data_IF_623428084229
#
_entry.id   IF_623428084229
#
_cell.length_a   1.000
_cell.length_b   1.000
_cell.length_c   1.000
_cell.angle_alpha   90.00
_cell.angle_beta   90.00
_cell.angle_gamma   90.00
#
_symmetry.space_group_name_H-M   'P 1'
#
loop_
_entity.id
_entity.type
_entity.pdbx_description
1 polymer ?
#
# COMPACT_ATOMS: atom_id res chain seq x y z
N UNK A 1 -13.94 -9.26 -4.98
CA UNK A 1 -13.31 -7.80 -4.29
C UNK A 1 -13.15 -6.96 -5.52
N UNK A 2 -13.69 -5.64 -5.77
CA UNK A 2 -13.36 -4.89 -6.29
C UNK A 2 -12.02 -3.89 -5.66
N UNK A 3 -11.27 -4.23 -6.68
CA UNK A 3 -10.01 -3.27 -6.45
C UNK A 3 -10.01 -1.91 -5.56
N UNK A 4 -10.95 -1.45 -5.87
CA UNK A 4 -11.46 0.00 -4.73
C UNK A 4 -11.46 -0.10 -3.20
N UNK A 5 -12.23 -0.98 -2.60
CA UNK A 5 -12.09 -1.92 -1.39
C UNK A 5 -10.74 -1.98 -0.67
N UNK A 6 -10.32 -2.99 -1.36
CA UNK A 6 -8.65 -3.35 -1.02
C UNK A 6 -7.85 -2.07 -1.02
N UNK A 7 -7.65 -0.89 -1.95
CA UNK A 7 -6.84 0.16 -1.94
C UNK A 7 -7.49 1.28 -0.71
N UNK A 8 -8.54 1.50 -0.78
CA UNK A 8 -9.15 2.12 0.34
C UNK A 8 -8.88 1.52 1.84
N UNK A 9 -8.89 0.31 1.87
CA UNK A 9 -8.56 -0.29 3.01
C UNK A 9 -7.19 -0.47 3.32
N UNK A 10 -6.10 -0.45 2.60
CA UNK A 10 -4.77 0.03 2.62
C UNK A 10 -4.31 1.44 2.91
N UNK A 11 -5.08 1.98 2.47
CA UNK A 11 -5.01 3.70 3.05
C UNK A 11 -5.39 3.81 4.53
N UNK A 12 -6.57 3.22 5.11
CA UNK A 12 -6.84 3.16 6.32
C UNK A 12 -5.94 2.88 7.22
N UNK A 13 -5.01 1.38 7.01
CA UNK A 13 -4.45 1.00 7.56
C UNK A 13 -2.90 1.80 8.18
N UNK A 14 -2.61 2.21 6.80
CA UNK A 14 -1.51 2.98 6.80
C UNK A 14 -1.95 4.08 7.66
N UNK A 15 -2.89 4.83 7.62
CA UNK A 15 -3.00 6.06 8.35
C UNK A 15 -3.59 5.67 10.00
N UNK A 16 -3.55 4.60 10.48
CA UNK A 16 -4.17 3.79 11.52
C UNK A 16 -2.25 3.54 11.98
N UNK A 17 -1.61 2.78 11.27
CA UNK A 17 -0.26 3.16 11.90
C UNK A 17 0.35 4.18 12.53
N UNK A 18 0.20 5.41 11.37
CA UNK A 18 0.83 6.45 12.11
C UNK A 18 -0.04 7.44 13.29
N UNK A 19 -1.04 7.14 13.37
CA UNK A 19 -2.06 7.62 14.27
C UNK A 19 -1.91 6.59 15.93
N UNK A 20 -1.43 5.65 15.66
CA UNK A 20 -1.23 4.34 17.27
C UNK A 20 -0.49 5.20 18.15
N UNK A 21 -1.07 5.13 19.28
CA UNK A 21 0.06 5.74 20.59
C UNK A 21 0.96 4.85 21.13
N UNK A 22 0.35 3.48 20.82
CA UNK A 22 1.06 2.29 21.79
C UNK A 22 1.74 1.52 20.22
N UNK A 23 2.83 0.66 20.72
CA UNK A 23 3.61 0.06 19.90
C UNK A 23 2.99 -1.31 19.69
N UNK A 24 1.93 -2.51 20.43
CA UNK A 24 1.36 -2.78 19.53
C UNK A 24 0.20 -2.78 19.08
N UNK A 25 -0.19 -1.64 18.80
CA UNK A 25 -1.19 -1.36 17.60
C UNK A 25 -0.75 -0.94 16.96
N UNK A 26 1.04 -0.39 16.57
CA UNK A 26 1.57 -0.29 15.49
C UNK A 26 1.78 -1.55 14.78
N UNK A 27 2.31 -2.81 15.24
CA UNK A 27 2.56 -3.81 15.37
C UNK A 27 1.40 -4.46 14.56
N UNK A 28 0.39 -4.33 15.39
CA UNK A 28 -1.06 -4.54 14.41
C UNK A 28 -1.44 -4.23 12.86
N UNK A 29 -1.12 -3.07 13.09
CA UNK A 29 -1.05 -1.87 11.74
C UNK A 29 -0.11 -2.61 10.65
N UNK A 30 1.13 -2.73 10.86
CA UNK A 30 2.17 -2.93 10.39
C UNK A 30 1.80 -4.46 9.71
N UNK A 31 1.28 -5.61 10.56
CA UNK A 31 1.03 -6.66 9.92
C UNK A 31 -0.31 -7.01 9.02
N UNK A 32 -1.22 -6.14 9.06
CA UNK A 32 -2.35 -5.96 8.50
C UNK A 32 -2.45 -4.94 7.11
N UNK A 33 -0.80 -3.96 7.25
CA UNK A 33 -0.35 -3.80 5.74
C UNK A 33 0.76 -4.95 5.05
N UNK A 34 1.41 -5.52 5.66
CA UNK A 34 2.20 -6.68 4.87
C UNK A 34 1.29 -7.83 4.38
N UNK A 35 0.50 -8.05 5.19
CA UNK A 35 -0.70 -9.38 4.75
C UNK A 35 -1.38 -8.64 3.10
N UNK A 36 -2.03 -7.11 3.47
CA UNK A 36 -2.61 -6.32 2.26
C UNK A 36 -1.47 -6.35 1.22
N UNK A 37 -0.05 -5.95 1.35
CA UNK A 37 0.80 -5.46 0.80
C UNK A 37 0.97 -7.08 -0.44
N UNK A 38 0.87 -8.14 0.49
CA UNK A 38 1.23 -9.70 -0.19
C UNK A 38 0.06 -10.09 -1.74
N UNK A 39 -1.32 -9.49 -0.85
CA UNK A 39 -3.07 -10.23 -1.78
C UNK A 39 -2.68 -8.93 -3.03
N UNK A 40 -2.06 -8.12 -3.25
CA UNK A 40 -1.97 -6.84 -4.08
C UNK A 40 -0.65 -8.04 -5.39
N UNK A 41 0.17 -8.02 -4.45
CA UNK A 41 1.35 -8.58 -5.53
C UNK A 41 0.82 -9.69 -5.85
N UNK A 42 0.20 -10.72 -5.49
CA UNK A 42 -0.20 -11.81 -6.08
C UNK A 42 -1.39 -11.17 -6.83
N UNK A 43 -2.39 -10.93 -6.64
CA UNK A 43 -3.68 -10.55 -7.72
C UNK A 43 -2.51 -9.55 -8.83
N UNK A 44 -1.82 -9.03 -8.84
CA UNK A 44 -0.47 -8.24 -9.95
C UNK A 44 -0.04 -9.13 -10.48
N UNK A 45 0.58 -10.31 -9.55
CA UNK A 45 0.91 -11.57 -10.75
C UNK A 45 -0.03 -12.38 -11.69
N UNK A 46 -0.58 -12.96 -10.79
CA UNK A 46 -1.99 -13.31 -12.01
C UNK A 46 -2.29 -12.26 -12.34
N UNK A 47 -2.54 -11.22 -12.73
CA UNK A 47 -3.16 -10.44 -14.51
C UNK A 47 -2.07 -9.75 -14.95
N UNK A 48 -0.73 -10.81 -15.12
CA UNK A 48 -0.22 -10.46 -15.69
C UNK A 48 0.45 -8.91 -15.42
N UNK A 49 0.40 -7.84 -14.37
CA UNK A 49 1.02 -6.58 -14.34
C UNK A 49 2.49 -6.40 -13.22
N UNK A 50 2.95 -7.72 -13.24
CA UNK A 50 4.20 -7.60 -12.21
C UNK A 50 5.19 -6.87 -12.54
N UNK A 51 5.19 -6.68 -14.44
CA UNK A 51 6.57 -5.87 -14.58
C UNK A 51 5.70 -4.41 -14.76
N UNK A 52 4.61 -3.92 -14.84
CA UNK A 52 4.20 -2.57 -14.29
C UNK A 52 4.75 -2.28 -12.94
N UNK A 53 5.59 -0.70 -12.90
CA UNK A 53 5.72 -0.04 -11.62
C UNK A 53 4.06 -0.14 -10.66
N UNK A 54 4.61 0.36 -9.37
CA UNK A 54 3.28 0.30 -8.89
C UNK A 54 2.65 1.73 -9.05
N UNK A 55 0.99 1.72 -9.23
CA UNK A 55 0.16 2.85 -9.48
C UNK A 55 0.59 3.95 -8.77
N UNK A 56 1.85 4.44 -8.20
CA UNK A 56 1.97 5.57 -7.21
C UNK A 56 3.33 5.82 -7.55
N UNK A 57 4.56 5.47 -8.01
CA UNK A 57 5.23 5.61 -8.17
C UNK A 57 6.14 7.02 -8.99
N UNK A 58 4.68 7.30 -9.01
CA UNK A 58 4.89 8.77 -9.66
C UNK A 58 5.14 9.69 -8.70
N UNK A 59 6.14 10.27 -7.80
CA UNK A 59 6.24 11.36 -6.99
C UNK A 59 6.32 12.17 -7.87
N UNK A 60 4.93 13.14 -7.17
CA UNK A 60 5.27 14.44 -7.66
C UNK A 60 6.61 14.80 -7.01
N UNK A 61 7.30 15.85 -8.54
CA UNK A 61 8.70 16.75 -8.40
C UNK A 61 9.84 15.66 -7.80
N UNK A 62 10.57 15.28 -8.62
CA UNK A 62 12.19 15.50 -8.55
C UNK A 62 12.68 16.16 -9.74
N UNK A 63 12.03 17.15 -10.47
CA UNK A 63 13.16 17.90 -11.59
C UNK A 63 12.32 19.22 -11.83
N UNK A 64 13.14 20.13 -10.61
CA UNK A 64 12.92 20.93 -10.86
C UNK A 64 14.72 21.49 -11.36
N UNK A 65 15.33 22.22 -12.46
CA UNK A 65 16.75 22.81 -12.44
C UNK A 65 17.34 21.85 -13.00
N UNK A 66 17.43 22.39 -14.67
CA UNK A 66 18.72 22.81 -15.55
C UNK A 66 18.50 23.31 -16.73
#
# INVERSE_FOLDING_TARGET
MPMNQFLFDHQLAAMRADRSGSAEERKEAFEAMAGRAKRIAEWRKANGLSNLGWPRDVHPDSHKDG
#
